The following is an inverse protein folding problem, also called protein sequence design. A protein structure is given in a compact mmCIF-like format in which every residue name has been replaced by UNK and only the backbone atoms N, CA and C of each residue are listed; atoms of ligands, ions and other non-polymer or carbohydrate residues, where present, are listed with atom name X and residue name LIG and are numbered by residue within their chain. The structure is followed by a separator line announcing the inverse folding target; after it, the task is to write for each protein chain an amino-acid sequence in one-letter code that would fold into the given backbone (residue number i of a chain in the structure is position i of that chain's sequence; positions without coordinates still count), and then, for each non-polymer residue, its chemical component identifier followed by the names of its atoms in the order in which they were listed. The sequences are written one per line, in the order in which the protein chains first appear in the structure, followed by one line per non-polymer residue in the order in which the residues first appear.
data_IF_157327454631
#
_entry.id   IF_157327454631
#
_cell.length_a   1.000
_cell.length_b   1.000
_cell.length_c   1.000
_cell.angle_alpha   90.00
_cell.angle_beta   90.00
_cell.angle_gamma   90.00
#
_symmetry.space_group_name_H-M   'P 1'
#
loop_
_entity.id
_entity.type
_entity.pdbx_description
1 polymer ?
#
# COMPACT_ATOMS: atom_id res chain seq x y z
N UNK A 1 3.74 2.02 17.94
CA UNK A 1 4.59 2.62 17.61
C UNK A 1 5.62 2.61 16.59
N UNK A 2 5.24 3.76 15.80
CA UNK A 2 5.75 3.80 13.88
C UNK A 2 6.52 2.66 13.52
N UNK A 3 6.39 2.46 12.55
CA UNK A 3 7.09 1.85 11.07
C UNK A 3 7.69 3.04 10.51
N UNK A 4 8.08 4.15 10.82
CA UNK A 4 8.32 5.83 10.11
C UNK A 4 9.89 5.78 10.51
N UNK A 5 10.53 4.89 10.46
CA UNK A 5 12.26 4.98 10.09
C UNK A 5 13.00 3.69 9.38
N UNK A 6 12.55 4.69 8.10
CA UNK A 6 13.87 3.47 7.30
C UNK A 6 13.71 4.46 5.94
N UNK A 7 14.84 5.36 5.76
CA UNK A 7 15.08 6.14 4.24
C UNK A 7 15.57 7.51 4.73
N UNK A 8 16.60 7.52 3.85
CA UNK A 8 17.41 8.76 3.82
C UNK A 8 16.96 10.28 3.55
N UNK A 9 17.98 10.98 4.07
CA UNK A 9 17.13 12.75 4.19
C UNK A 9 17.35 13.13 3.32
N UNK A 10 18.05 13.05 2.43
CA UNK A 10 18.40 13.78 0.61
C UNK A 10 17.46 12.98 -0.07
N UNK A 11 16.56 12.32 -0.07
CA UNK A 11 15.53 11.86 -0.69
C UNK A 11 13.94 12.78 -0.33
N UNK A 12 13.89 13.74 1.08
CA UNK A 12 13.19 14.34 1.51
C UNK A 12 12.77 15.78 1.07
N UNK A 13 13.55 16.32 0.49
CA UNK A 13 13.26 17.61 0.16
C UNK A 13 12.30 17.95 -1.20
N UNK A 14 13.32 17.16 -2.28
CA UNK A 14 12.89 17.23 -3.57
C UNK A 14 11.40 16.03 -3.59
N UNK A 15 11.24 15.02 -2.89
CA UNK A 15 9.73 14.84 -2.80
C UNK A 15 8.71 15.73 -2.29
N UNK A 16 8.99 16.60 -0.99
CA UNK A 16 8.09 17.61 -0.42
C UNK A 16 7.84 18.48 -1.12
N UNK A 17 8.97 18.93 -2.67
CA UNK A 17 8.78 19.85 -3.41
C UNK A 17 7.76 19.54 -4.51
N UNK A 18 8.04 17.96 -5.11
CA UNK A 18 7.18 17.89 -6.15
C UNK A 18 5.53 17.54 -5.56
N UNK A 19 5.61 16.99 -4.70
CA UNK A 19 4.16 17.13 -4.14
C UNK A 19 3.78 18.56 -3.90
N UNK A 20 4.53 19.11 -3.24
CA UNK A 20 3.67 20.75 -3.18
C UNK A 20 3.23 21.28 -4.65
N UNK A 21 4.33 21.30 -5.78
CA UNK A 21 4.01 21.49 -7.67
C UNK A 21 3.02 20.24 -7.98
N UNK A 22 2.62 19.59 -7.46
CA UNK A 22 1.90 18.22 -7.55
C UNK A 22 0.68 19.04 -7.63
N UNK A 23 0.22 19.45 -6.35
CA UNK A 23 -0.73 19.75 -5.47
C UNK A 23 -1.13 21.45 -6.36
N UNK A 24 -0.49 21.85 -6.84
CA UNK A 24 -0.80 23.20 -7.67
C UNK A 24 -1.86 22.77 -8.76
N UNK A 25 -1.78 21.76 -9.10
CA UNK A 25 -2.81 21.22 -10.40
C UNK A 25 -3.80 20.61 -9.51
N UNK A 26 -4.93 20.27 -10.39
CA UNK A 26 -6.27 19.54 -10.10
C UNK A 26 -5.51 17.85 -9.82
N UNK A 27 -6.14 17.23 -8.20
CA UNK A 27 -5.57 15.99 -7.88
C UNK A 27 -6.66 15.00 -8.30
N UNK A 28 -7.03 14.02 -8.20
CA UNK A 28 -7.62 12.97 -8.30
C UNK A 28 -8.40 12.71 -7.62
N UNK A 29 -9.97 12.76 -7.06
CA UNK A 29 -10.57 12.45 -5.86
C UNK A 29 -10.30 10.88 -5.49
N UNK A 30 -10.17 10.14 -6.75
CA UNK A 30 -10.40 8.59 -6.49
C UNK A 30 -9.68 8.09 -7.54
N UNK A 31 -8.37 6.91 -6.99
CA UNK A 31 -7.42 6.40 -8.28
C UNK A 31 -7.75 5.56 -7.89
N UNK A 32 -7.68 4.08 -8.96
CA UNK A 32 -7.59 2.43 -9.16
C UNK A 32 -6.32 2.07 -9.21
N UNK A 33 -5.61 1.32 -8.92
CA UNK A 33 -4.38 0.74 -9.25
C UNK A 33 -4.64 -0.82 -9.17
N UNK A 34 -4.06 -1.32 -9.74
CA UNK A 34 -3.40 -2.95 -10.32
C UNK A 34 -2.25 -3.45 -9.64
N UNK A 35 -2.50 -3.71 -8.25
CA UNK A 35 -0.87 -3.94 -7.49
C UNK A 35 0.09 -5.17 -7.98
N UNK A 36 0.10 -5.06 -9.68
CA UNK A 36 1.28 -5.99 -10.03
C UNK A 36 2.37 -6.61 -9.64
N UNK A 37 3.41 -7.06 -9.87
CA UNK A 37 4.85 -7.35 -9.76
C UNK A 37 5.49 -7.76 -8.00
N UNK A 38 4.23 -7.65 -6.93
CA UNK A 38 4.82 -7.93 -5.41
C UNK A 38 5.88 -9.06 -5.08
N UNK A 39 5.15 -10.89 -6.11
CA UNK A 39 6.15 -11.70 -6.59
C UNK A 39 6.98 -11.27 -6.82
N UNK A 40 7.27 -10.40 -7.98
CA UNK A 40 9.10 -10.12 -8.50
C UNK A 40 9.63 -9.61 -7.62
N UNK A 41 9.16 -8.34 -6.88
CA UNK A 41 9.79 -7.84 -5.85
C UNK A 41 10.52 -8.77 -4.66
N UNK A 42 9.39 -9.57 -4.33
CA UNK A 42 9.95 -10.56 -3.09
C UNK A 42 10.90 -11.12 -3.57
N UNK A 43 11.36 -11.74 -4.88
CA UNK A 43 12.24 -12.58 -5.37
C UNK A 43 13.40 -11.91 -5.36
N UNK A 44 13.48 -10.62 -6.18
CA UNK A 44 14.14 -10.04 -6.22
C UNK A 44 15.31 -9.43 -5.01
N UNK A 45 14.46 -9.25 -4.19
CA UNK A 45 14.72 -8.58 -2.74
C UNK A 45 15.39 -10.15 -1.66
N UNK A 46 14.94 -11.35 -2.15
CA UNK A 46 15.10 -12.63 -1.26
C UNK A 46 14.14 -12.91 0.15
N UNK A 47 13.02 -11.90 -0.33
CA UNK A 47 12.09 -11.85 0.91
C UNK A 47 10.75 -12.84 0.05
N UNK A 48 10.15 -13.17 1.44
CA UNK A 48 8.97 -14.27 1.35
C UNK A 48 8.07 -13.34 0.52
N UNK A 49 7.15 -14.31 -0.63
CA UNK A 49 5.92 -13.42 -0.97
C UNK A 49 5.12 -12.64 -0.26
N UNK A 50 4.67 -12.74 1.08
CA UNK A 50 3.94 -11.56 2.06
C UNK A 50 4.67 -10.58 2.10
N UNK A 51 5.88 -10.48 2.56
CA UNK A 51 6.58 -9.16 2.36
C UNK A 51 6.53 -8.47 1.32
N UNK A 52 6.60 -9.14 0.05
CA UNK A 52 6.13 -7.86 -1.05
C UNK A 52 5.15 -7.52 -1.42
N UNK A 53 3.61 -8.35 -0.39
CA UNK A 53 2.33 -7.79 -0.97
C UNK A 53 2.02 -6.55 0.11
N UNK A 54 2.64 -6.96 1.56
CA UNK A 54 2.23 -5.81 2.58
C UNK A 54 3.28 -4.56 2.21
N UNK A 55 4.76 -4.81 1.88
CA UNK A 55 5.10 -3.20 1.24
C UNK A 55 4.75 -2.27 -0.01
N UNK A 56 4.08 -3.22 -0.91
CA UNK A 56 3.45 -2.44 -1.60
C UNK A 56 1.95 -1.67 -1.60
N UNK A 57 1.27 -2.29 -0.42
CA UNK A 57 0.19 -1.53 0.01
C UNK A 57 0.72 -0.51 0.77
N UNK A 58 1.67 -0.60 2.15
CA UNK A 58 1.77 0.22 2.87
C UNK A 58 3.08 1.58 2.22
N UNK A 59 3.65 1.29 0.57
CA UNK A 59 3.76 2.37 -0.06
C UNK A 59 2.30 3.61 -1.15
N UNK A 60 1.36 2.49 -1.38
CA UNK A 60 0.51 3.01 -1.90
C UNK A 60 -0.41 3.88 -1.10
N UNK A 61 -0.70 3.07 0.26
CA UNK A 61 -1.47 3.88 1.39
C UNK A 61 -0.90 5.23 1.63
N UNK A 62 0.38 5.54 1.99
CA UNK A 62 1.57 6.72 2.13
C UNK A 62 0.98 8.16 1.44
N UNK A 63 1.56 7.28 0.03
CA UNK A 63 1.28 8.42 -1.24
C UNK A 63 0.04 9.06 -1.32
N UNK A 64 -1.07 8.20 -1.39
CA UNK A 64 -1.78 8.58 -1.55
C UNK A 64 -2.89 9.68 -0.36
N UNK A 65 -2.17 9.32 0.65
CA UNK A 65 -2.60 10.06 2.14
C UNK A 65 -1.94 11.41 1.50
N UNK A 66 -0.45 11.65 1.14
CA UNK A 66 0.13 12.74 0.71
C UNK A 66 -0.18 13.46 0.23
N UNK A 67 -0.65 12.99 -0.84
CA UNK A 67 -1.13 13.88 -2.33
C UNK A 67 -2.63 14.27 -1.79
N UNK A 68 -3.52 13.75 -0.80
CA UNK A 68 -4.48 13.82 -0.54
C UNK A 68 -6.04 13.39 -1.29
N UNK A 69 -6.07 12.32 -2.01
CA UNK A 69 -6.18 11.26 -2.71
C UNK A 69 -7.56 10.60 -1.84
N UNK A 70 -9.22 11.30 -1.80
CA UNK A 70 -9.75 10.92 -0.87
C UNK A 70 -10.49 9.20 -0.66
N UNK A 71 -9.68 8.48 -2.17
CA UNK A 71 -10.71 7.49 -2.31
C UNK A 71 -9.78 6.80 -3.27
N UNK A 72 -8.98 5.16 -2.63
CA UNK A 72 -8.13 4.54 -3.29
C UNK A 72 -9.07 2.99 -3.43
N UNK A 73 -9.05 2.45 -5.02
CA UNK A 73 -9.83 1.12 -5.48
C UNK A 73 -8.49 0.50 -5.90
N UNK A 74 -8.49 -1.17 -5.18
CA UNK A 74 -6.99 -1.60 -5.19
C UNK A 74 -7.29 -3.08 -5.84
N UNK A 75 -6.87 -3.08 -6.70
CA UNK A 75 -7.10 -4.85 -7.83
C UNK A 75 -6.45 -5.81 -6.70
N UNK A 76 -6.77 -6.01 -5.37
CA UNK A 76 -5.77 -6.86 -5.04
C UNK A 76 -6.13 -8.63 -4.70
N UNK A 77 -6.72 -9.16 -5.36
CA UNK A 77 -7.17 -10.56 -5.72
C UNK A 77 -8.29 -10.73 -7.31
N UNK A 78 -7.77 -11.65 -8.14
CA UNK A 78 -8.37 -11.98 -8.86
C UNK A 78 -9.13 -13.57 -8.95
N UNK A 79 -10.25 -13.82 -9.81
CA UNK A 79 -10.68 -15.15 -9.72
C UNK A 79 -9.68 -16.21 -9.93
N UNK A 80 -8.48 -15.73 -10.70
CA UNK A 80 -7.33 -16.21 -11.45
C UNK A 80 -6.37 -17.04 -10.15
N UNK A 81 -6.26 -15.98 -8.74
CA UNK A 81 -5.46 -16.02 -8.03
C UNK A 81 -6.01 -16.94 -6.84
N UNK A 82 -7.43 -17.74 -7.06
CA UNK A 82 -7.77 -18.94 -6.13
C UNK A 82 -6.76 -20.31 -7.15
N UNK A 83 -6.66 -20.09 -8.25
CA UNK A 83 -5.31 -21.22 -8.87
C UNK A 83 -3.96 -21.24 -8.26
N UNK A 84 -3.67 -20.52 -7.10
CA UNK A 84 -2.71 -20.43 -6.29
C UNK A 84 -2.62 -21.89 -5.40
N UNK A 85 -1.61 -21.60 -4.85
CA UNK A 85 -1.34 -23.09 -3.53
C UNK A 85 -2.19 -22.82 -2.61
N UNK A 86 -2.59 -23.69 -1.50
CA UNK A 86 -3.13 -23.17 -0.80
C UNK A 86 -2.49 -22.44 0.13
N UNK A 87 -1.36 -22.63 0.62
CA UNK A 87 -0.56 -21.69 1.04
C UNK A 87 -0.30 -20.36 0.92
N UNK A 88 -0.47 -19.71 -0.24
CA UNK A 88 0.01 -18.75 -0.70
C UNK A 88 -1.73 -18.18 -0.62
N UNK A 89 -2.59 -18.70 -0.81
CA UNK A 89 -4.04 -18.25 -0.55
C UNK A 89 -4.30 -18.13 0.96
N UNK A 90 -3.78 -18.72 1.95
CA UNK A 90 -3.97 -18.30 3.23
C UNK A 90 -3.38 -17.62 3.82
N UNK A 91 -2.33 -17.45 3.16
CA UNK A 91 -0.99 -16.55 3.51
C UNK A 91 -1.58 -14.70 3.19
N UNK A 92 -2.93 -14.89 1.65
CA UNK A 92 -3.26 -13.62 1.04
C UNK A 92 -4.43 -13.19 2.21
N UNK A 93 -5.04 -14.48 2.38
CA UNK A 93 -6.67 -13.84 2.92
C UNK A 93 -5.62 -13.15 4.85
N UNK A 94 -5.23 -14.30 5.22
CA UNK A 94 -4.71 -13.61 6.57
C UNK A 94 -3.98 -12.25 6.52
N UNK A 95 -3.38 -11.81 5.31
CA UNK A 95 -2.94 -10.12 5.20
C UNK A 95 -4.11 -9.26 4.88
N UNK A 96 -4.93 -9.60 4.54
CA UNK A 96 -6.08 -9.16 4.39
C UNK A 96 -7.34 -8.72 5.33
N UNK A 97 -6.85 -9.77 6.28
CA UNK A 97 -7.64 -9.85 7.68
C UNK A 97 -7.34 -9.28 8.36
N UNK A 98 -5.69 -9.09 8.55
CA UNK A 98 -4.57 -8.24 8.95
C UNK A 98 -5.08 -6.46 8.79
N UNK A 99 -5.08 -6.16 7.30
CA UNK A 99 -5.39 -4.99 7.06
C UNK A 99 -6.59 -4.38 7.32
N UNK A 100 -7.47 -5.18 6.68
CA UNK A 100 -8.96 -5.00 7.37
C UNK A 100 -9.54 -4.25 8.83
N UNK A 101 -8.67 -5.45 9.54
CA UNK A 101 -8.40 -4.70 11.24
C UNK A 101 -8.12 -3.87 11.14
N UNK A 102 -6.75 -3.29 10.70
CA UNK A 102 -6.15 -1.98 10.82
C UNK A 102 -6.88 -1.04 10.89
N UNK A 103 -7.45 -0.47 9.48
CA UNK A 103 -8.09 0.17 9.07
C UNK A 103 -9.73 0.00 9.96
N UNK A 104 -10.14 -0.77 10.58
CA UNK A 104 -11.41 -0.48 11.23
C UNK A 104 -10.72 0.21 12.17
N UNK A 105 -9.96 -0.18 12.99
CA UNK A 105 -8.72 0.60 13.74
C UNK A 105 -8.99 1.81 13.75
N UNK A 106 -7.97 2.43 12.55
CA UNK A 106 -7.77 3.71 11.99
C UNK A 106 -9.35 4.42 12.42
N UNK A 107 -10.48 3.85 11.70
CA UNK A 107 -11.70 4.29 11.37
C UNK A 107 -12.36 4.52 12.86
N UNK A 108 -12.01 3.75 13.98
CA UNK A 108 -12.38 4.30 15.14
C UNK A 108 -11.95 5.12 15.91
N UNK A 109 -9.90 5.57 15.47
CA UNK A 109 -9.24 6.27 16.18
C UNK A 109 -10.08 7.80 15.97
N UNK A 110 -10.30 7.92 14.47
CA UNK A 110 -10.34 8.79 13.69
C UNK A 110 -11.90 9.43 14.35
N UNK A 111 -12.71 8.98 14.81
CA UNK A 111 -14.05 9.32 15.06
C UNK A 111 -14.33 9.37 16.65
N UNK A 112 -13.15 9.62 17.40
CA UNK A 112 -12.97 9.90 18.66
C UNK A 112 -12.05 11.05 19.27
#
# INVERSE_FOLDING_TARGET
MSFLQSGNVAIRWYHRLFIKIIKCGPIPRHLAVIMDGNRRYAKMNSLKTEFGHRKGFDNLSSWCRELGIEQVTVYAFSLENFKRSPDELNCLFDLFREKMSQLVKEMYNLNN
#
